data_IF_817771755653
#
_entry.id   IF_817771755653
#
_cell.length_a   1.000
_cell.length_b   1.000
_cell.length_c   1.000
_cell.angle_alpha   90.00
_cell.angle_beta   90.00
_cell.angle_gamma   90.00
#
_symmetry.space_group_name_H-M   'P 1'
#
loop_
_entity.id
_entity.type
_entity.pdbx_description
1 polymer ?
#
# COMPACT_ATOMS: atom_id res chain seq x y z
N UNK A 1 -14.14 -5.76 8.79
CA UNK A 1 -13.13 -6.40 8.78
C UNK A 1 -11.86 -4.85 9.09
N UNK A 2 -10.70 -4.91 9.78
CA UNK A 2 -10.34 -3.98 9.80
C UNK A 2 -8.94 -3.07 8.96
N UNK A 3 -8.96 -4.17 8.24
CA UNK A 3 -7.72 -4.13 6.80
C UNK A 3 -6.29 -3.95 7.84
N UNK A 4 -6.42 -4.38 9.00
CA UNK A 4 -4.77 -4.33 9.67
C UNK A 4 -4.29 -5.97 9.87
N UNK A 5 -2.83 -5.81 9.43
CA UNK A 5 -2.23 -7.19 10.06
C UNK A 5 -2.90 -7.38 11.72
N UNK A 6 -3.18 -9.13 12.25
CA UNK A 6 -3.62 -9.14 13.19
C UNK A 6 -2.24 -9.38 14.11
N UNK A 7 -1.09 -9.51 13.46
CA UNK A 7 0.31 -9.66 14.41
C UNK A 7 1.32 -9.39 13.46
N UNK A 8 1.43 -7.82 13.98
CA UNK A 8 2.61 -7.28 13.27
C UNK A 8 3.76 -6.77 13.85
N UNK A 9 3.89 -7.01 15.13
CA UNK A 9 4.87 -7.49 15.38
C UNK A 9 5.47 -8.70 15.69
N UNK A 10 4.72 -9.59 15.59
CA UNK A 10 5.45 -11.23 15.18
C UNK A 10 5.71 -11.59 13.29
N UNK A 11 5.42 -9.91 12.73
CA UNK A 11 4.97 -10.40 11.13
C UNK A 11 6.13 -11.03 10.26
N UNK A 12 7.86 -11.34 10.61
CA UNK A 12 8.51 -11.64 10.39
C UNK A 12 8.99 -12.70 10.50
N UNK A 13 8.34 -13.24 11.71
CA UNK A 13 8.67 -14.64 12.58
C UNK A 13 7.67 -15.65 11.30
N UNK A 14 6.03 -15.15 11.03
CA UNK A 14 5.67 -15.59 9.56
C UNK A 14 5.95 -15.71 8.49
N UNK A 15 6.58 -14.69 8.30
CA UNK A 15 6.74 -14.09 6.97
C UNK A 15 8.23 -13.67 6.57
N UNK A 16 9.15 -14.70 6.47
CA UNK A 16 10.52 -14.33 6.45
C UNK A 16 11.42 -13.27 5.49
N UNK A 17 10.50 -13.13 4.54
CA UNK A 17 10.81 -12.21 3.59
C UNK A 17 9.80 -11.03 3.71
N UNK A 18 9.59 -10.64 4.87
CA UNK A 18 8.90 -9.63 4.98
C UNK A 18 9.41 -8.30 5.44
N UNK A 19 9.61 -7.37 4.50
CA UNK A 19 10.38 -6.08 4.42
C UNK A 19 10.53 -5.43 5.21
N UNK A 20 11.33 -4.36 6.25
CA UNK A 20 10.95 -3.46 7.29
C UNK A 20 11.73 -2.18 6.15
N UNK A 21 10.55 -1.46 5.89
CA UNK A 21 10.56 0.23 4.83
C UNK A 21 11.41 0.75 5.73
N UNK A 22 12.49 1.52 5.22
CA UNK A 22 13.42 2.85 6.00
C UNK A 22 13.44 3.89 5.22
N UNK A 23 13.74 4.50 5.32
CA UNK A 23 14.23 5.53 3.72
C UNK A 23 15.02 5.35 3.12
N UNK A 24 16.07 4.47 3.63
CA UNK A 24 17.21 4.00 3.04
C UNK A 24 16.75 3.02 2.03
N UNK A 25 16.67 1.91 2.75
CA UNK A 25 15.97 0.78 2.03
C UNK A 25 14.79 1.28 0.70
N UNK A 26 14.06 2.09 1.37
CA UNK A 26 13.36 2.47 0.00
C UNK A 26 13.85 3.14 -0.90
N UNK A 27 14.50 3.85 -0.84
CA UNK A 27 15.30 4.64 -2.03
C UNK A 27 15.96 3.09 -3.09
N UNK A 28 16.61 1.96 -2.94
CA UNK A 28 17.01 0.71 -3.60
C UNK A 28 15.78 0.12 -3.79
N UNK A 29 14.35 0.04 -3.59
CA UNK A 29 13.56 -1.07 -4.03
C UNK A 29 12.61 -0.10 -5.01
N UNK A 30 12.73 -1.18 -6.06
CA UNK A 30 12.56 -0.30 -7.31
C UNK A 30 10.84 -0.65 -7.65
N UNK A 31 10.50 -1.39 -7.00
CA UNK A 31 9.01 -2.11 -7.43
C UNK A 31 8.33 -1.71 -6.24
N UNK A 32 8.48 -0.13 -5.46
CA UNK A 32 7.69 0.27 -4.57
C UNK A 32 6.56 0.84 -5.49
N UNK A 33 5.12 0.78 -5.27
CA UNK A 33 3.89 1.71 -6.05
C UNK A 33 4.64 2.77 -5.88
N UNK A 34 4.01 3.21 -7.51
CA UNK A 34 3.48 4.61 -7.79
C UNK A 34 3.32 5.98 -6.68
N UNK A 35 2.46 5.34 -5.51
CA UNK A 35 2.25 6.70 -4.68
C UNK A 35 2.69 6.13 -3.37
N UNK A 36 4.00 5.52 -3.04
CA UNK A 36 4.46 5.12 -1.90
C UNK A 36 5.08 6.19 -0.93
N UNK A 37 4.45 7.04 -0.41
CA UNK A 37 5.10 7.41 0.77
C UNK A 37 6.88 7.78 0.56
N UNK A 38 7.58 6.90 1.04
CA UNK A 38 9.54 6.37 0.88
C UNK A 38 9.67 6.91 -0.65
N UNK A 39 9.02 6.07 -1.21
CA UNK A 39 9.60 7.02 -2.88
C UNK A 39 9.44 8.11 -3.10
N UNK A 40 7.92 8.49 -3.22
CA UNK A 40 7.61 10.09 -3.37
C UNK A 40 8.83 11.07 -2.88
N UNK A 41 8.94 10.65 -1.68
CA UNK A 41 10.11 11.82 -0.40
C UNK A 41 11.23 12.06 -1.22
N UNK A 42 11.49 9.93 -0.96
CA UNK A 42 12.49 9.72 -1.79
C UNK A 42 13.40 10.75 -3.25
N UNK A 43 12.51 10.67 -3.98
CA UNK A 43 12.62 11.14 -5.15
C UNK A 43 12.57 13.08 -4.91
N UNK A 44 12.15 13.48 -4.10
CA UNK A 44 11.79 14.94 -3.89
C UNK A 44 10.51 15.65 -4.00
N UNK A 45 9.41 14.39 -4.61
CA UNK A 45 8.48 14.86 -4.53
C UNK A 45 7.94 15.34 -3.84
N UNK A 46 6.07 15.87 -3.41
CA UNK A 46 5.02 16.14 -2.20
C UNK A 46 4.47 14.87 -2.74
N UNK A 47 3.81 14.61 -1.01
CA UNK A 47 2.61 14.01 -0.77
C UNK A 47 1.47 14.50 -1.21
N UNK A 48 0.64 13.04 -2.16
CA UNK A 48 -0.37 13.61 -2.31
C UNK A 48 -1.61 14.31 -0.79
N UNK A 49 -2.87 14.98 -1.73
CA UNK A 49 -3.48 16.09 -0.94
C UNK A 49 -4.36 14.70 0.42
N UNK A 50 -4.30 13.42 -0.05
CA UNK A 50 -5.10 12.56 0.76
C UNK A 50 -4.53 11.51 1.69
N UNK A 51 -3.04 12.19 1.50
CA UNK A 51 -1.97 11.03 2.26
C UNK A 51 -1.92 11.50 3.95
N UNK A 52 -2.11 10.60 4.51
CA UNK A 52 -2.26 11.00 6.28
C UNK A 52 -1.59 12.20 6.86
N UNK A 53 -0.60 12.17 6.63
CA UNK A 53 0.93 12.90 6.90
C UNK A 53 0.41 14.17 6.26
N UNK A 54 -0.22 14.73 5.05
CA UNK A 54 -0.78 16.17 4.60
C UNK A 54 -2.03 16.47 5.12
N UNK A 55 -2.90 15.30 5.04
CA UNK A 55 -4.49 15.56 5.44
C UNK A 55 -4.79 15.55 6.57
N UNK A 56 -4.12 15.20 7.72
CA UNK A 56 -4.02 14.68 8.99
C UNK A 56 -4.79 13.61 9.43
N UNK A 57 -5.70 12.84 8.46
CA UNK A 57 -6.55 11.81 8.69
C UNK A 57 -6.77 10.91 7.58
N UNK A 58 -6.53 9.74 8.11
CA UNK A 58 -6.22 8.42 8.15
C UNK A 58 -8.11 8.18 7.04
N UNK A 59 -8.81 8.55 7.09
CA UNK A 59 -9.82 8.45 6.13
C UNK A 59 -9.63 9.03 4.89
N UNK A 60 -8.78 9.60 4.40
CA UNK A 60 -8.93 10.68 3.08
C UNK A 60 -8.02 9.35 1.92
N UNK A 61 -7.35 8.19 2.44
CA UNK A 61 -6.99 7.14 1.61
C UNK A 61 -8.13 6.83 1.29
N UNK A 62 -9.08 6.52 1.68
CA UNK A 62 -10.63 5.78 1.53
C UNK A 62 -11.62 6.49 0.31
N UNK A 63 -11.43 7.89 0.71
CA UNK A 63 -12.48 9.00 -0.19
C UNK A 63 -11.56 9.27 -1.45
N UNK A 64 -10.25 9.11 -1.08
CA UNK A 64 -9.55 9.31 -2.18
C UNK A 64 -8.96 7.82 -3.30
N UNK A 65 -10.01 7.03 -2.60
CA UNK A 65 -9.63 5.62 -3.50
C UNK A 65 -8.21 4.96 -3.50
N UNK A 66 -8.10 5.16 -2.40
CA UNK A 66 -6.53 4.29 -2.69
C UNK A 66 -6.11 3.37 -1.89
N UNK A 67 -7.47 3.06 -0.92
CA UNK A 67 -7.44 2.04 -0.16
C UNK A 67 -7.62 0.56 -1.16
N UNK A 68 -6.70 -0.74 0.07
CA UNK A 68 -7.38 -2.17 -0.81
C UNK A 68 -8.83 -2.27 0.23
N UNK A 69 -8.94 -1.38 1.30
CA UNK A 69 -10.16 -1.69 2.19
C UNK A 69 -11.44 -1.86 0.67
N UNK A 70 -11.98 -3.12 0.41
CA UNK A 70 -13.20 -3.86 -0.33
C UNK A 70 -12.96 -4.39 -1.79
N UNK A 71 -11.39 -4.39 -1.84
CA UNK A 71 -10.71 -5.05 -2.86
C UNK A 71 -10.11 -6.34 -2.69
N UNK A 72 -10.05 -6.56 -1.27
CA UNK A 72 -9.97 -8.25 -1.04
C UNK A 72 -10.90 -8.82 -1.25
N UNK A 73 -10.59 -10.12 -1.88
CA UNK A 73 -11.59 -10.79 -2.34
C UNK A 73 -11.74 -12.39 -1.47
N UNK A 74 -10.00 -12.64 -1.19
CA UNK A 74 -9.94 -13.58 0.13
C UNK A 74 -8.73 -13.99 0.64
N UNK A 75 -8.82 -14.90 1.74
CA UNK A 75 -7.99 -14.68 2.78
C UNK A 75 -6.68 -15.63 1.48
N UNK A 76 -5.29 -15.39 1.98
CA UNK A 76 -4.21 -16.37 1.57
C UNK A 76 -4.15 -17.71 1.83
N UNK A 77 -5.02 -18.26 3.18
CA UNK A 77 -5.12 -19.05 3.59
C UNK A 77 -6.36 -20.61 2.95
N UNK A 78 -6.77 -19.07 2.13
CA UNK A 78 -8.35 -19.54 1.32
C UNK A 78 -7.84 -19.80 -0.18
N UNK A 79 -6.44 -19.65 -0.54
CA UNK A 79 -6.35 -19.57 -1.71
C UNK A 79 -4.82 -20.50 -2.16
N UNK A 80 -5.07 -21.56 -2.81
CA UNK A 80 -3.82 -22.29 -2.73
C UNK A 80 -2.51 -21.37 -3.93
N UNK A 81 -1.36 -21.64 -3.31
CA UNK A 81 -0.45 -20.89 -3.94
C UNK A 81 -0.24 -20.61 -5.53
N UNK A 82 -0.70 -21.76 -6.27
CA UNK A 82 -0.61 -21.86 -7.95
C UNK A 82 -1.72 -21.41 -8.12
N UNK A 83 -3.08 -20.30 -7.58
CA UNK A 83 -3.68 -19.62 -7.50
C UNK A 83 -3.47 -18.00 -7.61
N UNK A 84 -2.35 -17.70 -6.72
CA UNK A 84 -1.77 -16.45 -7.12
C UNK A 84 -1.48 -15.54 -7.87
N UNK A 85 -0.68 -16.40 -9.16
CA UNK A 85 -0.80 -15.67 -10.18
C UNK A 85 -2.11 -14.39 -10.40
N UNK A 86 -3.25 -15.50 -10.39
CA UNK A 86 -4.49 -14.88 -11.24
C UNK A 86 -5.30 -13.59 -10.01
N UNK A 87 -4.86 -14.00 -9.18
CA UNK A 87 -4.65 -12.83 -7.77
C UNK A 87 -4.10 -11.51 -7.93
N UNK A 88 -2.91 -11.41 -9.09
CA UNK A 88 -2.28 -10.25 -9.12
C UNK A 88 -2.68 -8.96 -9.76
N UNK A 89 -2.55 -7.47 -9.06
CA UNK A 89 -3.31 -6.62 -9.60
C UNK A 89 -2.72 -5.43 -9.84
N UNK A 90 -3.35 -4.45 -11.08
CA UNK A 90 -2.40 -3.87 -11.27
C UNK A 90 -2.60 -2.27 -10.40
N UNK A 91 -4.06 -2.07 -9.84
CA UNK A 91 -4.23 -0.55 -9.48
C UNK A 91 -3.34 -0.11 -8.43
N UNK A 92 -2.48 -0.99 -7.66
CA UNK A 92 -1.36 0.16 -6.91
C UNK A 92 -0.43 0.71 -7.93
N UNK A 93 0.23 0.53 -8.92
CA UNK A 93 0.37 1.89 -9.95
C UNK A 93 -0.40 2.57 -10.87
N UNK A 94 -1.21 2.58 -10.58
CA UNK A 94 -2.85 3.73 -11.21
C UNK A 94 -3.35 3.87 -10.16
N UNK A 95 -3.30 5.16 -9.68
CA UNK A 95 -3.93 6.00 -8.12
C UNK A 95 -5.31 6.11 -9.35
N UNK A 96 -6.38 5.86 -8.87
CA UNK A 96 -7.87 6.85 -9.58
C UNK A 96 -7.83 7.93 -9.66
N UNK A 97 -8.72 8.21 -10.56
CA UNK A 97 -9.40 9.90 -11.08
C UNK A 97 -9.27 11.15 -9.54
N UNK A 98 -9.67 10.66 -8.76
CA UNK A 98 -10.04 11.50 -7.29
C UNK A 98 -8.55 11.45 -6.72
N UNK A 99 -7.68 10.81 -6.72
CA UNK A 99 -7.05 10.33 -6.04
C UNK A 99 -5.76 11.89 -6.43
N UNK A 100 -5.93 12.64 -8.04
CA UNK A 100 -4.88 12.87 -8.78
C UNK A 100 -5.15 14.55 -8.30
N UNK A 101 -6.67 15.17 -7.91
CA UNK A 101 -6.95 16.43 -7.32
C UNK A 101 -7.76 16.34 -6.50
N UNK A 102 -8.03 17.17 -5.34
CA UNK A 102 -8.73 17.77 -4.46
C UNK A 102 -9.75 18.82 -4.94
N UNK A 103 -10.81 17.96 -5.28
CA UNK A 103 -12.03 18.48 -5.89
C UNK A 103 -12.59 19.82 -5.29
#
# INVERSE_FOLDING_TARGET
>A
KTCRCSDYPGRQRKVPDCVKLTPEAARSLSWLPVTCAYRVLAEGGDLAWWHPLVSGSPDTVHEAGVSVRGRVAASEDDVPTEAWPDHIVRWPNRPPRRARKKG
#
